data_IF_441110819870
#
_entry.id   IF_441110819870
#
_cell.length_a   1.000
_cell.length_b   1.000
_cell.length_c   1.000
_cell.angle_alpha   90.00
_cell.angle_beta   90.00
_cell.angle_gamma   90.00
#
_symmetry.space_group_name_H-M   'P 1'
#
loop_
_entity.id
_entity.type
_entity.pdbx_description
1 polymer ?
#
# COMPACT_ATOMS: atom_id res chain seq x y z
N UNK A 1 -28.40 -12.00 18.00
CA UNK A 1 -27.83 -10.64 18.64
C UNK A 1 -26.82 -10.50 17.78
N UNK A 2 -26.85 -9.42 16.48
CA UNK A 2 -25.88 -8.55 15.55
C UNK A 2 -25.32 -7.59 16.28
N UNK A 3 -24.11 -7.84 17.09
CA UNK A 3 -23.55 -6.10 17.74
C UNK A 3 -23.44 -4.88 16.72
N UNK A 4 -23.67 -4.23 16.53
CA UNK A 4 -23.51 -3.06 15.52
C UNK A 4 -23.72 -2.22 16.19
N UNK A 5 -21.79 -2.69 16.42
CA UNK A 5 -21.14 -1.37 17.20
C UNK A 5 -20.89 -0.67 15.89
N UNK A 6 -20.88 1.17 16.73
CA UNK A 6 -21.32 1.95 15.66
C UNK A 6 -19.32 2.11 15.32
N UNK A 7 -18.97 1.83 14.53
CA UNK A 7 -18.04 2.27 13.54
C UNK A 7 -16.97 3.40 13.98
N UNK A 8 -16.78 3.56 15.32
CA UNK A 8 -15.92 4.43 15.60
C UNK A 8 -14.26 4.98 14.79
N UNK A 9 -14.75 5.13 13.24
CA UNK A 9 -14.19 5.83 12.61
C UNK A 9 -13.88 7.02 12.91
N UNK A 10 -12.05 7.05 13.62
CA UNK A 10 -11.41 8.77 13.72
C UNK A 10 -11.59 9.10 12.72
N UNK A 11 -12.31 10.38 12.54
CA UNK A 11 -13.11 10.99 10.82
C UNK A 11 -11.60 11.42 10.48
N UNK A 12 -10.97 11.50 9.53
CA UNK A 12 -9.85 12.20 8.74
C UNK A 12 -10.74 13.82 8.68
N UNK A 13 -9.82 15.07 8.30
CA UNK A 13 -8.45 14.87 8.06
C UNK A 13 -8.04 14.54 9.84
N UNK A 14 -7.10 14.23 10.27
CA UNK A 14 -6.32 14.11 11.61
C UNK A 14 -5.25 15.52 11.41
N UNK A 15 -5.36 16.41 12.62
CA UNK A 15 -4.20 17.01 12.58
C UNK A 15 -3.69 16.97 13.59
N UNK A 16 -1.74 17.37 13.73
CA UNK A 16 -1.25 17.88 14.31
C UNK A 16 -1.65 19.48 14.92
N UNK A 17 -1.33 19.43 16.42
CA UNK A 17 -1.79 20.33 17.19
C UNK A 17 -0.49 20.66 18.49
N UNK A 18 0.18 21.93 18.22
CA UNK A 18 1.04 21.83 19.05
C UNK A 18 0.28 22.30 20.77
N UNK A 19 -0.05 21.44 21.59
CA UNK A 19 -0.71 22.26 22.68
C UNK A 19 0.34 22.98 23.23
N UNK A 20 1.56 22.53 23.96
CA UNK A 20 2.65 22.82 24.50
C UNK A 20 4.07 23.04 24.06
N UNK A 21 5.00 24.11 24.75
CA UNK A 21 6.27 23.59 24.66
C UNK A 21 6.94 22.14 24.79
N UNK A 22 6.24 21.30 25.64
CA UNK A 22 6.50 19.97 25.90
C UNK A 22 5.38 18.71 25.29
N UNK A 23 4.78 19.19 24.12
CA UNK A 23 3.91 18.38 24.21
C UNK A 23 2.95 18.70 22.64
N UNK A 24 2.95 17.74 22.00
CA UNK A 24 2.02 17.57 20.72
C UNK A 24 1.01 16.87 20.44
N UNK A 25 -0.59 17.30 19.90
CA UNK A 25 -1.67 16.22 20.17
C UNK A 25 -2.19 16.46 18.89
N UNK A 26 -1.72 14.82 18.39
CA UNK A 26 -2.72 14.83 16.99
C UNK A 26 -4.61 14.63 17.33
N UNK A 27 -5.39 15.14 16.99
CA UNK A 27 -6.70 15.23 16.63
C UNK A 27 -7.65 14.66 15.15
N UNK A 28 -8.05 14.24 15.53
CA UNK A 28 -9.35 13.95 14.14
C UNK A 28 -10.33 15.00 14.27
N UNK A 29 -11.02 15.07 12.57
CA UNK A 29 -11.67 15.95 12.76
C UNK A 29 -13.11 16.52 13.46
N UNK A 30 -12.92 15.60 14.42
CA UNK A 30 -14.55 15.71 15.12
C UNK A 30 -13.84 16.10 16.75
N UNK A 31 -12.30 16.18 16.91
CA UNK A 31 -11.43 17.26 17.85
C UNK A 31 -11.43 15.65 18.78
N UNK A 32 -11.65 14.74 18.45
CA UNK A 32 -10.89 13.32 19.21
C UNK A 32 -9.54 12.97 19.24
N UNK A 33 -8.73 13.05 20.54
CA UNK A 33 -7.74 12.79 20.54
C UNK A 33 -7.24 11.81 20.58
N UNK A 34 -6.25 11.47 19.14
CA UNK A 34 -5.93 10.25 18.89
C UNK A 34 -4.62 10.29 19.48
N UNK A 35 -3.38 10.77 19.24
CA UNK A 35 -2.63 10.88 20.17
C UNK A 35 -1.46 11.46 20.79
N UNK A 36 -0.89 11.36 21.95
CA UNK A 36 0.18 12.31 22.78
C UNK A 36 1.20 12.10 22.40
N UNK A 37 2.33 13.43 22.26
CA UNK A 37 3.26 13.04 21.98
C UNK A 37 4.55 14.18 22.60
N UNK A 38 4.74 13.48 23.94
CA UNK A 38 5.69 14.69 25.06
C UNK A 38 7.01 14.38 24.21
N UNK A 39 7.82 15.73 24.20
CA UNK A 39 8.84 16.07 24.00
C UNK A 39 9.63 16.92 25.18
N UNK A 40 10.79 16.74 25.25
CA UNK A 40 11.26 17.76 26.26
C UNK A 40 13.07 18.31 25.24
N UNK A 41 12.68 19.73 24.85
CA UNK A 41 14.38 20.01 24.62
C UNK A 41 15.38 20.53 25.60
N UNK A 42 15.38 20.34 26.50
CA UNK A 42 15.83 20.84 27.80
C UNK A 42 17.23 19.46 28.26
N UNK A 43 17.27 18.53 27.49
CA UNK A 43 18.54 17.32 27.34
C UNK A 43 19.15 17.26 28.06
N UNK A 44 20.15 18.42 28.27
CA UNK A 44 21.52 18.65 28.65
C UNK A 44 22.14 18.59 30.03
N UNK A 45 21.23 18.84 31.00
CA UNK A 45 21.08 19.03 32.25
C UNK A 45 21.20 17.94 33.18
N UNK A 46 20.43 16.81 33.02
CA UNK A 46 20.29 15.55 33.77
C UNK A 46 19.74 14.52 32.59
N UNK A 47 20.95 13.42 32.53
CA UNK A 47 20.74 12.16 31.45
C UNK A 47 21.15 11.07 32.03
N UNK A 48 19.32 11.18 33.48
CA UNK A 48 19.21 10.29 34.07
C UNK A 48 17.78 9.98 33.83
N UNK A 49 17.45 9.21 33.47
CA UNK A 49 15.91 8.19 33.84
C UNK A 49 14.68 8.52 32.14
N UNK A 50 15.13 9.32 31.45
CA UNK A 50 14.17 9.32 30.26
C UNK A 50 14.87 9.19 28.78
N UNK A 51 14.48 8.38 28.20
CA UNK A 51 14.58 8.31 26.25
C UNK A 51 13.47 9.27 26.25
N UNK A 52 13.48 10.68 26.28
CA UNK A 52 12.41 11.79 25.46
C UNK A 52 12.87 11.85 24.49
N UNK A 53 12.07 12.07 23.31
CA UNK A 53 11.75 12.42 22.10
C UNK A 53 12.26 14.24 22.06
N UNK A 54 12.60 15.00 21.08
CA UNK A 54 13.11 16.13 20.53
C UNK A 54 11.94 16.55 20.53
N UNK A 55 11.68 17.77 20.14
CA UNK A 55 10.76 18.69 19.97
C UNK A 55 10.42 18.34 18.27
N UNK A 56 11.53 18.30 17.62
CA UNK A 56 11.50 18.03 16.45
C UNK A 56 11.41 16.65 15.92
N UNK A 57 11.14 15.83 16.75
CA UNK A 57 11.30 14.19 16.43
C UNK A 57 9.53 14.12 16.88
N UNK A 58 9.07 14.45 17.89
CA UNK A 58 7.95 14.29 18.44
C UNK A 58 6.96 14.95 17.41
N UNK A 59 7.16 16.52 16.53
CA UNK A 59 7.24 17.00 15.47
C UNK A 59 7.22 16.06 14.33
N UNK A 60 7.67 15.42 13.70
CA UNK A 60 8.21 14.36 12.57
C UNK A 60 7.23 12.90 12.69
N UNK A 61 7.39 12.41 13.73
CA UNK A 61 6.00 11.31 14.24
C UNK A 61 5.07 11.64 14.41
N UNK A 62 4.43 13.02 14.68
CA UNK A 62 2.80 13.33 14.93
C UNK A 62 2.44 13.67 13.32
N UNK A 63 3.34 14.39 12.67
CA UNK A 63 3.22 14.20 11.10
C UNK A 63 2.94 13.16 10.46
N UNK A 64 3.01 12.23 11.13
CA UNK A 64 3.17 10.88 10.42
C UNK A 64 2.32 10.26 10.45
N UNK A 65 1.50 10.22 11.89
CA UNK A 65 0.34 9.95 12.47
C UNK A 65 -0.73 10.45 12.01
N UNK A 66 -0.29 12.00 11.82
CA UNK A 66 -1.41 12.46 10.98
C UNK A 66 -2.15 12.02 9.68
N UNK A 67 -1.29 11.53 9.08
CA UNK A 67 -1.19 11.16 7.62
C UNK A 67 -1.91 9.68 7.48
N UNK A 68 -1.84 8.95 8.61
CA UNK A 68 -2.83 7.63 8.51
C UNK A 68 -4.24 7.56 7.86
N UNK A 69 -5.18 8.52 8.12
CA UNK A 69 -5.76 8.04 7.19
C UNK A 69 -6.06 8.31 5.50
N UNK A 70 -4.70 8.95 5.28
CA UNK A 70 -4.73 9.04 3.61
C UNK A 70 -4.19 7.48 3.11
N UNK A 71 -3.06 7.01 3.88
CA UNK A 71 -3.04 5.59 4.11
C UNK A 71 -4.22 4.80 3.71
N UNK A 72 -4.92 4.67 5.08
CA UNK A 72 -6.21 3.92 4.99
C UNK A 72 -7.07 3.92 4.19
N UNK A 73 -7.10 5.01 3.89
CA UNK A 73 -8.60 5.37 2.75
C UNK A 73 -8.45 5.28 1.54
N UNK A 74 -7.24 4.83 0.86
CA UNK A 74 -6.90 4.27 -0.35
C UNK A 74 -7.53 3.35 -0.46
N UNK A 75 -7.63 2.06 0.73
CA UNK A 75 -7.72 0.87 0.72
C UNK A 75 -9.62 0.78 0.71
N UNK A 76 -10.47 1.86 1.10
CA UNK A 76 -11.31 2.26 1.19
C UNK A 76 -12.41 1.49 -0.11
N UNK A 77 -13.30 0.88 0.34
CA UNK A 77 -14.13 0.02 -0.55
C UNK A 77 -13.46 -0.91 -1.40
N UNK A 78 -12.05 -1.38 -0.89
CA UNK A 78 -11.22 -2.75 -1.46
C UNK A 78 -11.24 -4.21 -0.78
N UNK A 79 -11.62 -5.60 -0.60
CA UNK A 79 -11.51 -6.03 0.90
C UNK A 79 -10.25 -7.10 0.46
N UNK A 80 -9.67 -7.43 1.59
CA UNK A 80 -8.73 -8.43 1.79
C UNK A 80 -9.48 -9.41 1.54
N UNK A 81 -8.41 -10.46 0.73
CA UNK A 81 -9.00 -12.00 0.79
C UNK A 81 -8.73 -12.59 1.83
N UNK A 82 -8.39 -12.50 3.03
CA UNK A 82 -8.27 -12.70 4.28
C UNK A 82 -6.98 -14.00 4.13
N UNK A 83 -6.83 -14.30 5.51
CA UNK A 83 -5.62 -15.15 5.47
C UNK A 83 -5.49 -16.89 4.74
N UNK A 84 -4.80 -18.00 4.33
CA UNK A 84 -4.88 -18.82 4.03
C UNK A 84 -3.62 -19.88 3.28
N UNK A 85 -3.62 -21.01 2.97
CA UNK A 85 -2.79 -21.49 2.52
C UNK A 85 -2.03 -20.84 0.94
N UNK A 86 -0.65 -21.21 0.47
CA UNK A 86 -0.04 -20.39 -0.80
C UNK A 86 -0.49 -21.12 -1.67
N UNK A 87 -1.64 -20.24 -2.70
CA UNK A 87 -2.36 -20.02 -4.17
C UNK A 87 -3.34 -21.39 -4.08
N UNK A 88 -4.27 -20.60 -4.31
CA UNK A 88 -5.59 -21.97 -5.40
C UNK A 88 -6.44 -20.77 -6.26
N UNK A 89 -6.78 -22.13 -7.48
CA UNK A 89 -7.81 -21.42 -8.28
C UNK A 89 -8.96 -21.01 -7.86
N UNK A 90 -9.83 -21.18 -6.78
CA UNK A 90 -11.04 -20.60 -6.63
C UNK A 90 -10.84 -19.47 -5.75
N UNK A 91 -9.66 -18.86 -5.19
CA UNK A 91 -9.70 -17.79 -4.48
C UNK A 91 -9.08 -16.38 -5.06
N UNK A 92 -9.72 -15.56 -4.97
CA UNK A 92 -10.05 -14.16 -5.78
C UNK A 92 -8.35 -13.30 -5.50
N UNK A 93 -8.75 -12.25 -6.21
CA UNK A 93 -7.18 -11.86 -6.37
C UNK A 93 -5.81 -11.74 -6.90
N UNK A 94 -6.28 -12.86 -8.27
CA UNK A 94 -4.78 -12.83 -8.95
C UNK A 94 -4.85 -12.58 -10.13
N UNK A 95 -3.67 -11.98 -10.60
CA UNK A 95 -3.47 -11.65 -11.96
C UNK A 95 -2.16 -12.44 -12.57
N UNK A 96 -2.58 -12.84 -13.71
CA UNK A 96 -1.28 -13.58 -14.93
C UNK A 96 -1.14 -12.54 -16.05
N UNK A 97 0.67 -12.59 -15.92
CA UNK A 97 1.07 -12.09 -16.90
C UNK A 97 2.02 -12.93 -17.75
N UNK A 98 1.86 -12.25 -18.99
CA UNK A 98 2.47 -13.54 -19.64
C UNK A 98 4.25 -13.19 -19.67
N UNK A 99 4.66 -14.24 -19.77
CA UNK A 99 6.53 -14.76 -19.44
C UNK A 99 6.97 -13.79 -20.37
N UNK A 100 6.92 -13.59 -21.30
CA UNK A 100 7.83 -13.22 -22.40
C UNK A 100 7.59 -11.36 -22.24
N UNK A 101 6.47 -10.85 -21.65
CA UNK A 101 6.15 -9.80 -21.40
C UNK A 101 7.00 -8.96 -20.11
N UNK A 102 6.70 -10.56 -18.83
CA UNK A 102 7.94 -10.25 -17.66
C UNK A 102 9.38 -9.78 -18.33
N UNK A 103 9.57 -10.58 -18.85
CA UNK A 103 11.13 -10.71 -19.22
C UNK A 103 11.49 -9.80 -20.33
N UNK A 104 10.59 -8.89 -21.06
CA UNK A 104 10.70 -7.72 -21.71
C UNK A 104 10.91 -6.65 -21.14
N UNK A 105 10.11 -6.44 -19.52
CA UNK A 105 9.62 -5.34 -18.92
C UNK A 105 9.61 -5.37 -17.18
N UNK A 106 11.00 -6.70 -17.18
CA UNK A 106 10.76 -6.50 -16.22
C UNK A 106 11.68 -5.76 -14.75
N UNK A 107 12.34 -5.26 -15.23
CA UNK A 107 13.03 -3.67 -14.65
C UNK A 107 12.32 -2.93 -14.38
N UNK A 108 10.96 -2.80 -15.18
CA UNK A 108 10.01 -1.02 -14.69
C UNK A 108 8.93 -1.79 -14.28
N UNK A 109 8.52 -3.15 -14.47
CA UNK A 109 7.63 -3.87 -13.59
C UNK A 109 8.30 -3.69 -12.06
N UNK A 110 9.16 -4.16 -11.96
CA UNK A 110 10.13 -4.31 -10.39
C UNK A 110 9.85 -2.86 -9.55
N UNK A 111 10.29 -1.89 -10.84
CA UNK A 111 10.42 -0.31 -9.87
C UNK A 111 9.36 0.35 -9.83
N UNK A 112 8.55 0.23 -10.50
CA UNK A 112 7.43 0.49 -10.08
C UNK A 112 6.18 0.21 -9.23
N UNK A 113 6.25 -1.33 -9.24
CA UNK A 113 5.84 -2.11 -7.85
C UNK A 113 5.88 -1.47 -6.24
N UNK A 114 8.09 -1.61 -6.71
CA UNK A 114 8.59 -0.96 -5.58
C UNK A 114 8.26 0.64 -5.20
N UNK A 115 8.01 1.45 -5.58
CA UNK A 115 7.72 2.72 -5.44
C UNK A 115 6.09 3.12 -5.69
N UNK A 116 5.21 2.15 -5.45
CA UNK A 116 4.18 1.99 -5.50
C UNK A 116 3.66 1.30 -3.72
N UNK A 117 4.73 0.69 -3.69
CA UNK A 117 4.18 -0.81 -2.53
C UNK A 117 3.22 -1.48 -2.98
N UNK A 118 3.52 -2.05 -4.20
CA UNK A 118 2.68 -3.43 -5.19
C UNK A 118 3.64 -4.25 -4.67
N UNK A 119 2.80 -5.49 -3.87
CA UNK A 119 3.36 -7.17 -4.27
C UNK A 119 3.39 -7.52 -5.46
N UNK A 120 4.82 -7.86 -5.79
CA UNK A 120 5.28 -8.84 -6.75
C UNK A 120 5.77 -9.74 -6.85
N UNK A 121 4.78 -10.85 -6.12
CA UNK A 121 5.03 -12.05 -5.47
C UNK A 121 4.66 -13.46 -6.72
N UNK A 122 5.62 -13.76 -7.35
CA UNK A 122 4.97 -14.95 -8.13
C UNK A 122 4.65 -16.06 -7.31
N UNK A 123 3.31 -16.46 -7.72
CA UNK A 123 2.77 -17.92 -7.10
C UNK A 123 4.08 -18.73 -7.28
N UNK A 124 4.37 -19.38 -8.33
CA UNK A 124 5.13 -20.11 -8.82
C UNK A 124 4.22 -20.77 -10.19
N UNK A 125 2.79 -20.87 -9.74
CA UNK A 125 2.34 -21.34 -11.11
C UNK A 125 2.43 -21.01 -12.32
N UNK A 126 2.57 -22.00 -12.96
CA UNK A 126 2.32 -21.33 -14.61
C UNK A 126 0.98 -21.81 -15.62
N UNK A 127 0.33 -21.12 -15.91
CA UNK A 127 -0.75 -21.29 -17.16
C UNK A 127 -0.78 -21.31 -18.66
N UNK A 128 -0.46 -22.82 -19.12
CA UNK A 128 -0.09 -22.52 -20.69
C UNK A 128 -1.33 -22.34 -20.90
N UNK A 129 -2.11 -21.29 -21.92
CA UNK A 129 -3.46 -21.19 -22.30
C UNK A 129 -2.57 -19.98 -23.33
N UNK A 130 -2.69 -20.45 -25.34
CA UNK A 130 -2.14 -19.13 -25.85
C UNK A 130 -0.83 -18.77 -25.26
N UNK A 131 0.19 -19.34 -24.65
CA UNK A 131 1.35 -18.32 -24.23
C UNK A 131 1.61 -19.24 -22.94
N UNK A 132 2.34 -18.49 -22.43
CA UNK A 132 3.14 -18.91 -20.77
C UNK A 132 2.89 -18.03 -20.18
N UNK A 133 1.93 -18.30 -19.62
CA UNK A 133 1.70 -16.92 -18.26
C UNK A 133 1.84 -17.36 -16.74
N UNK A 134 2.33 -16.20 -16.29
CA UNK A 134 3.08 -16.33 -14.54
C UNK A 134 2.12 -16.01 -13.55
N UNK A 135 1.52 -16.29 -12.48
CA UNK A 135 0.11 -16.51 -12.14
C UNK A 135 0.73 -15.29 -10.52
N UNK A 136 0.77 -14.16 -10.35
CA UNK A 136 0.93 -13.43 -9.49
C UNK A 136 -0.24 -13.04 -8.25
N UNK A 137 -0.33 -13.44 -6.74
CA UNK A 137 -1.59 -13.53 -6.08
C UNK A 137 -1.29 -12.16 -4.95
N UNK A 138 -1.93 -11.24 -4.88
CA UNK A 138 -2.50 -10.29 -3.81
C UNK A 138 -3.26 -10.78 -2.67
N UNK A 139 -2.92 -10.26 -1.36
CA UNK A 139 -3.39 -9.48 -0.81
C UNK A 139 -5.04 -8.68 -0.93
N UNK A 140 -4.94 -8.03 -1.64
CA UNK A 140 -5.90 -6.51 -1.40
C UNK A 140 -6.61 -6.61 -3.39
N UNK A 141 -7.72 -6.48 -3.34
CA UNK A 141 -8.13 -6.70 -4.12
C UNK A 141 -7.74 -5.36 -5.13
N UNK A 142 -7.65 -4.15 -4.69
CA UNK A 142 -7.46 -2.69 -5.18
C UNK A 142 -5.71 -3.20 -5.98
N UNK A 143 -4.84 -3.46 -5.01
CA UNK A 143 -3.33 -4.11 -5.31
C UNK A 143 -3.21 -5.01 -6.86
N UNK A 144 -4.15 -6.06 -6.82
CA UNK A 144 -4.56 -6.76 -7.99
C UNK A 144 -5.32 -6.09 -9.32
N UNK A 145 -5.96 -4.88 -8.98
CA UNK A 145 -7.21 -4.25 -10.08
C UNK A 145 -5.22 -3.46 -10.31
N UNK A 146 -4.74 -2.36 -9.68
CA UNK A 146 -3.93 -1.63 -9.99
C UNK A 146 -2.57 -2.48 -10.98
N UNK A 147 -2.36 -3.46 -10.34
CA UNK A 147 -1.37 -4.29 -11.06
C UNK A 147 -1.72 -5.17 -12.34
N UNK A 148 -3.50 -5.26 -12.45
CA UNK A 148 -3.71 -6.02 -13.79
C UNK A 148 -4.20 -4.35 -14.51
N UNK A 149 -4.55 -3.50 -14.13
CA UNK A 149 -4.42 -2.35 -15.39
C UNK A 149 -3.36 -1.34 -15.37
N UNK A 150 -2.41 -1.84 -15.14
CA UNK A 150 -0.80 -1.44 -14.85
C UNK A 150 -0.09 -1.92 -15.78
N UNK A 151 -0.15 -3.09 -16.38
CA UNK A 151 0.77 -4.28 -16.73
C UNK A 151 0.02 -4.92 -17.13
N UNK A 152 0.28 -5.56 -18.76
CA UNK A 152 -0.75 -6.11 -19.85
C UNK A 152 -1.27 -7.41 -19.01
N UNK A 153 -2.00 -7.51 -17.79
CA UNK A 153 -2.19 -8.77 -17.27
C UNK A 153 -3.78 -9.35 -17.68
N UNK A 154 -4.32 -10.56 -17.39
CA UNK A 154 -5.27 -11.04 -17.06
C UNK A 154 -5.57 -11.62 -15.90
N UNK A 155 -6.83 -11.06 -15.31
CA UNK A 155 -7.81 -10.84 -14.19
C UNK A 155 -8.00 -12.67 -14.33
N UNK A 156 -7.60 -13.44 -13.07
CA UNK A 156 -7.80 -14.76 -12.88
C UNK A 156 -8.84 -14.91 -12.05
N UNK A 157 -10.64 -15.93 -12.15
CA UNK A 157 -11.19 -16.48 -10.98
C UNK A 157 -11.08 -17.92 -11.79
N UNK A 158 -10.77 -18.75 -10.86
CA UNK A 158 -10.40 -20.34 -11.52
C UNK A 158 -9.43 -20.32 -12.40
N UNK A 159 -9.85 -20.84 -13.24
CA UNK A 159 -8.23 -20.90 -14.20
C UNK A 159 -8.89 -19.95 -15.94
N UNK A 160 -10.06 -19.30 -15.47
CA UNK A 160 -10.65 -18.55 -16.86
C UNK A 160 -10.09 -16.90 -16.69
N UNK A 161 -9.55 -16.53 -17.35
CA UNK A 161 -9.25 -15.05 -17.91
C UNK A 161 -10.17 -13.99 -17.70
N UNK A 162 -10.52 -13.08 -16.97
CA UNK A 162 -11.66 -12.10 -16.62
C UNK A 162 -10.55 -10.92 -17.18
N UNK A 163 -11.68 -9.98 -17.12
CA UNK A 163 -11.34 -8.64 -17.23
C UNK A 163 -12.16 -7.80 -16.70
N UNK A 164 -12.28 -7.42 -15.66
CA UNK A 164 -13.19 -6.24 -14.38
C UNK A 164 -13.13 -5.19 -15.46
N UNK A 165 -13.89 -4.21 -14.75
CA UNK A 165 -14.51 -3.00 -15.14
C UNK A 165 -13.34 -2.24 -13.99
N UNK A 166 -12.57 -1.70 -14.46
CA UNK A 166 -11.69 0.06 -14.12
C UNK A 166 -12.83 0.64 -12.77
N UNK A 167 -12.26 0.45 -11.90
CA UNK A 167 -13.24 0.85 -10.67
C UNK A 167 -13.27 2.83 -11.09
N UNK A 168 -14.37 3.94 -10.76
CA UNK A 168 -14.19 5.22 -10.99
C UNK A 168 -13.10 5.48 -9.59
N UNK A 169 -12.82 5.38 -9.02
CA UNK A 169 -12.12 5.78 -7.85
C UNK A 169 -10.41 4.90 -7.50
N UNK A 170 -10.39 4.08 -8.74
CA UNK A 170 -9.47 3.56 -8.32
C UNK A 170 -8.23 4.55 -8.46
N UNK A 171 -7.27 4.59 -7.80
CA UNK A 171 -6.26 5.59 -8.00
C UNK A 171 -5.09 5.08 -8.99
N UNK A 172 -4.54 6.48 -9.17
CA UNK A 172 -3.20 6.15 -10.10
C UNK A 172 -1.89 5.42 -9.61
N UNK A 173 -1.63 4.66 -10.28
CA UNK A 173 -0.11 4.51 -9.81
C UNK A 173 0.82 5.42 -10.14
N UNK A 174 1.83 5.91 -9.01
CA UNK A 174 2.87 7.11 -9.17
C UNK A 174 3.99 6.52 -10.42
N UNK A 175 3.88 7.34 -11.24
CA UNK A 175 4.59 6.99 -12.59
C UNK A 175 6.28 7.18 -11.98
N UNK A 176 7.01 6.55 -13.45
CA UNK A 176 8.21 6.81 -12.73
C UNK A 176 9.00 7.71 -13.30
N UNK A 177 8.81 8.43 -12.74
CA UNK A 177 10.03 9.94 -13.20
C UNK A 177 10.98 9.61 -13.91
N UNK A 178 11.39 10.31 -14.87
CA UNK A 178 12.88 9.70 -15.79
C UNK A 178 13.05 9.02 -16.07
N UNK A 179 12.74 7.55 -16.00
CA UNK A 179 12.83 6.48 -16.32
C UNK A 179 13.72 6.14 -17.80
N UNK A 180 14.85 5.76 -17.91
CA UNK A 180 15.38 5.22 -19.04
C UNK A 180 14.37 4.60 -19.50
N UNK A 181 14.19 4.92 -20.85
CA UNK A 181 13.81 3.89 -21.67
C UNK A 181 14.53 2.73 -22.33
N UNK A 182 14.26 1.31 -21.60
CA UNK A 182 14.63 -0.18 -22.04
C UNK A 182 14.80 -0.30 -23.10
N UNK A 183 16.62 -0.13 -23.62
CA UNK A 183 16.83 -0.11 -25.08
C UNK A 183 17.45 -1.77 -25.04
N UNK A 184 16.84 -2.43 -26.29
CA UNK A 184 17.28 -4.19 -25.94
C UNK A 184 18.33 -4.20 -26.44
N UNK A 185 18.98 -3.22 -26.99
CA UNK A 185 20.53 -3.13 -27.74
C UNK A 185 21.88 -3.00 -26.59
N UNK A 186 21.39 -2.63 -25.19
CA UNK A 186 22.34 -2.64 -24.17
C UNK A 186 22.64 -3.93 -23.21
N UNK A 187 22.35 -5.21 -24.31
CA UNK A 187 22.87 -6.28 -23.27
C UNK A 187 23.60 -7.12 -24.35
N UNK A 188 24.12 -6.06 -25.10
CA UNK A 188 25.36 -7.22 -26.02
C UNK A 188 26.48 -6.56 -25.77
#
# INVERSE_FOLDING_TARGET
MVSSQPTRHFKPPWTLIRENSECYTVRDANGVTVAWLFCRDDTQRYSFGACKLTSDEARRIGKAISRIPEFMSQRQGFYPRGGGPRWRADRPYHVALEDMYILEHWSEINALCRLNSLPFNATGEVIQNEGVWRVHEFTWQMDAILFWDRFQGRWLRGSEFHYPERPKNLPSLKPLENWPKFNPRDMR
#
